data_IF_718752873733
#
_entry.id   IF_718752873733
#
_cell.length_a   1.000
_cell.length_b   1.000
_cell.length_c   1.000
_cell.angle_alpha   90.00
_cell.angle_beta   90.00
_cell.angle_gamma   90.00
#
_symmetry.space_group_name_H-M   'P 1'
#
loop_
_entity.id
_entity.type
_entity.pdbx_description
1 polymer ?
#
# COMPACT_ATOMS: atom_id res chain seq x y z
N UNK A 1 17.70 3.22 -17.25
CA UNK A 1 16.70 4.59 -16.50
C UNK A 1 17.31 4.18 -14.76
N UNK A 2 17.95 5.59 -14.54
CA UNK A 2 18.48 5.71 -12.92
C UNK A 2 17.14 5.42 -12.39
N UNK A 3 17.64 4.10 -11.49
CA UNK A 3 16.45 4.14 -10.13
C UNK A 3 16.56 5.80 -9.01
N UNK A 4 15.47 6.09 -8.84
CA UNK A 4 15.22 6.71 -7.59
C UNK A 4 15.58 6.10 -6.67
N UNK A 5 16.73 6.16 -5.13
CA UNK A 5 16.78 5.12 -4.02
C UNK A 5 16.49 5.03 -3.34
N UNK A 6 15.21 4.07 -2.54
CA UNK A 6 14.73 3.68 -1.49
C UNK A 6 15.61 4.18 -0.30
N UNK A 7 14.51 5.42 0.20
CA UNK A 7 14.46 5.81 1.75
C UNK A 7 14.26 4.45 2.57
N UNK A 8 15.30 4.02 3.05
CA UNK A 8 14.89 3.74 4.64
C UNK A 8 15.12 4.39 5.34
N UNK A 9 13.82 5.16 5.84
CA UNK A 9 13.38 6.32 6.76
C UNK A 9 13.48 5.46 8.36
N UNK A 10 14.60 5.71 9.24
CA UNK A 10 14.96 5.12 10.42
C UNK A 10 13.31 5.50 11.39
N UNK A 11 13.39 4.51 11.75
CA UNK A 11 12.16 4.30 13.06
C UNK A 11 12.39 5.96 14.45
N UNK A 12 13.34 6.57 14.14
CA UNK A 12 13.86 7.94 14.76
C UNK A 12 12.56 8.76 14.41
N UNK A 13 12.61 9.01 13.40
CA UNK A 13 11.59 10.68 12.32
C UNK A 13 10.16 10.19 11.74
N UNK A 14 9.60 9.65 13.61
CA UNK A 14 7.77 8.88 13.45
C UNK A 14 7.10 10.10 13.70
N UNK A 15 7.34 11.47 13.02
CA UNK A 15 6.64 12.34 12.86
C UNK A 15 6.23 13.49 11.84
N UNK A 16 6.19 12.47 10.87
CA UNK A 16 5.62 12.46 9.37
C UNK A 16 5.72 11.28 8.42
N UNK A 17 5.39 10.13 9.53
CA UNK A 17 5.17 8.77 8.83
C UNK A 17 3.45 8.51 9.33
N UNK A 18 2.74 9.23 8.57
CA UNK A 18 1.47 8.98 9.18
C UNK A 18 1.19 8.07 9.35
N UNK A 19 0.63 7.30 10.18
CA UNK A 19 0.62 5.73 11.06
C UNK A 19 -0.30 4.87 9.61
N UNK A 20 0.41 4.27 8.76
CA UNK A 20 -0.36 2.73 7.89
C UNK A 20 -1.39 2.63 9.07
N UNK A 21 -2.74 2.30 8.61
CA UNK A 21 -3.72 1.42 9.65
C UNK A 21 -3.20 -0.48 10.01
N UNK A 22 -2.26 -0.11 11.02
CA UNK A 22 -1.72 -1.43 10.94
C UNK A 22 -1.85 -1.85 12.62
N UNK A 23 -2.50 -3.36 12.93
CA UNK A 23 -2.90 -3.30 14.21
C UNK A 23 -1.45 -3.84 14.64
N UNK A 24 -1.29 -3.42 16.04
CA UNK A 24 0.05 -3.66 16.91
C UNK A 24 -0.38 -4.63 17.78
N UNK A 25 0.34 -6.07 17.53
CA UNK A 25 -0.18 -7.07 18.33
C UNK A 25 0.18 -7.08 19.47
N UNK A 26 -1.34 -7.23 20.64
CA UNK A 26 -0.32 -7.46 22.07
C UNK A 26 -0.73 -9.10 22.33
N UNK A 27 0.10 -9.53 23.35
CA UNK A 27 0.11 -11.21 23.07
C UNK A 27 -0.83 -11.42 24.20
N UNK A 28 -1.40 -12.91 23.14
CA UNK A 28 -1.97 -13.53 24.63
C UNK A 28 -1.25 -14.78 24.43
N UNK A 29 -1.76 -15.39 25.92
CA UNK A 29 -1.29 -16.66 26.43
C UNK A 29 -1.65 -18.27 25.60
N UNK A 30 -0.96 -19.14 25.45
CA UNK A 30 -0.95 -20.07 24.65
C UNK A 30 -1.89 -21.13 25.97
N UNK A 31 -2.70 -22.18 25.19
CA UNK A 31 -3.21 -23.11 26.13
C UNK A 31 -3.14 -24.40 25.40
N UNK A 32 -2.28 -25.67 25.88
CA UNK A 32 -1.94 -26.72 25.38
C UNK A 32 -2.83 -27.66 24.57
N UNK A 33 -2.23 -28.59 23.53
CA UNK A 33 -3.03 -29.26 23.07
C UNK A 33 -3.33 -30.44 23.88
N UNK A 34 -4.83 -31.39 23.41
CA UNK A 34 -4.89 -32.88 23.35
C UNK A 34 -4.91 -33.78 22.41
N UNK A 35 -3.92 -34.25 22.40
CA UNK A 35 -4.00 -35.64 21.99
C UNK A 35 -4.95 -36.13 21.26
N UNK A 36 -5.43 -36.39 20.23
CA UNK A 36 -5.87 -37.84 19.70
C UNK A 36 -5.21 -38.64 18.65
N UNK A 37 -5.75 -39.95 18.49
CA UNK A 37 -4.80 -41.14 17.86
C UNK A 37 -5.75 -42.03 17.42
N UNK A 38 -5.51 -41.95 16.33
CA UNK A 38 -6.68 -42.82 15.27
C UNK A 38 -5.92 -43.05 13.51
N UNK A 39 -4.86 -44.32 13.28
CA UNK A 39 -5.44 -44.75 12.01
C UNK A 39 -6.22 -45.46 11.68
N UNK A 40 -6.22 -45.50 10.06
CA UNK A 40 -7.07 -46.36 9.36
C UNK A 40 -5.97 -47.29 8.27
N UNK A 41 -5.95 -48.00 8.40
CA UNK A 41 -6.09 -49.19 6.92
C UNK A 41 -5.68 -49.00 5.65
N UNK A 42 -4.48 -49.51 5.03
CA UNK A 42 -4.02 -49.82 3.93
C UNK A 42 -4.79 -50.09 2.74
N UNK A 43 -5.21 -49.73 1.88
CA UNK A 43 -6.27 -50.32 0.95
C UNK A 43 -5.32 -50.83 -0.55
N UNK A 44 -4.80 -51.62 -0.87
CA UNK A 44 -4.19 -51.73 -2.28
C UNK A 44 -4.98 -51.28 -3.31
N UNK A 45 -4.48 -50.42 -4.42
CA UNK A 45 -4.57 -49.67 -5.21
C UNK A 45 -3.19 -50.34 -6.56
N UNK A 46 -3.69 -50.64 -7.52
CA UNK A 46 -3.21 -51.11 -8.84
C UNK A 46 -2.36 -50.53 -9.48
N UNK A 47 -0.90 -50.78 -9.87
CA UNK A 47 0.24 -49.95 -10.44
C UNK A 47 -0.47 -49.93 -11.94
N UNK A 48 -1.17 -48.62 -12.22
CA UNK A 48 -0.69 -47.84 -13.60
C UNK A 48 0.33 -47.15 -13.75
N UNK A 49 1.27 -47.69 -14.84
CA UNK A 49 2.16 -46.85 -15.03
C UNK A 49 2.29 -45.63 -15.54
N UNK A 50 1.81 -44.62 -14.84
CA UNK A 50 1.90 -43.40 -15.21
C UNK A 50 3.27 -42.76 -15.86
N UNK A 51 3.53 -42.54 -16.79
CA UNK A 51 4.85 -41.79 -17.51
C UNK A 51 5.12 -40.64 -16.12
N UNK A 52 6.29 -40.94 -15.18
CA UNK A 52 6.50 -40.14 -14.26
C UNK A 52 6.44 -38.58 -14.98
N UNK A 53 6.17 -38.10 -14.04
CA UNK A 53 5.70 -36.38 -14.25
C UNK A 53 7.41 -35.78 -13.99
N UNK A 54 8.38 -34.92 -14.71
CA UNK A 54 9.11 -34.23 -14.28
C UNK A 54 8.91 -33.11 -13.31
N UNK A 55 8.24 -33.24 -12.14
CA UNK A 55 7.65 -32.02 -11.63
C UNK A 55 8.84 -31.71 -10.88
N UNK A 56 8.96 -30.66 -11.07
CA UNK A 56 10.06 -29.86 -10.34
C UNK A 56 9.25 -29.75 -8.86
N UNK A 57 10.59 -29.81 -8.39
CA UNK A 57 10.78 -29.97 -6.31
C UNK A 57 10.42 -27.89 -6.36
N UNK A 58 9.48 -27.50 -5.30
CA UNK A 58 9.67 -26.30 -5.21
C UNK A 58 9.98 -26.07 -3.65
N UNK A 59 11.22 -25.95 -3.08
CA UNK A 59 11.22 -25.41 -2.05
C UNK A 59 10.64 -24.28 -1.25
N UNK A 60 10.23 -22.83 -1.88
CA UNK A 60 9.74 -21.34 -1.96
C UNK A 60 8.72 -21.83 -2.51
N UNK A 61 7.37 -21.70 -2.14
CA UNK A 61 6.06 -21.75 -2.67
C UNK A 61 6.06 -19.83 -2.64
N UNK A 62 5.40 -19.94 -3.93
CA UNK A 62 4.54 -18.30 -3.43
C UNK A 62 3.38 -17.96 -4.79
N UNK A 63 2.33 -16.98 -4.05
CA UNK A 63 1.02 -16.54 -4.67
C UNK A 63 1.36 -14.70 -4.40
N UNK A 64 0.66 -14.20 -5.57
CA UNK A 64 0.16 -12.93 -5.73
C UNK A 64 -0.60 -12.89 -4.55
N UNK A 65 -0.63 -11.42 -3.76
CA UNK A 65 -1.61 -11.69 -2.92
C UNK A 65 -3.08 -10.83 -3.43
N UNK A 66 -2.99 -10.15 -4.76
CA UNK A 66 -4.29 -9.67 -5.39
C UNK A 66 -3.33 -9.30 -6.82
N UNK A 67 -4.61 -9.56 -7.82
CA UNK A 67 -4.49 -9.37 -9.33
C UNK A 67 -3.47 -7.86 -9.36
N UNK A 68 -2.37 -7.91 -10.08
CA UNK A 68 -1.82 -6.20 -10.08
C UNK A 68 -2.81 -5.57 -11.40
N UNK A 69 -3.02 -4.27 -11.48
CA UNK A 69 -3.58 -3.46 -11.91
C UNK A 69 -2.75 -2.47 -12.43
N UNK A 70 -2.61 -1.77 -13.54
CA UNK A 70 -1.74 -0.60 -14.20
C UNK A 70 -1.85 0.33 -13.92
N UNK A 71 -1.98 1.71 -13.39
CA UNK A 71 -1.86 2.49 -13.27
C UNK A 71 -0.97 3.83 -13.93
N UNK A 72 -1.24 4.60 -14.60
CA UNK A 72 -0.19 5.80 -15.32
C UNK A 72 -0.33 6.71 -14.11
N UNK A 73 1.04 7.21 -14.44
CA UNK A 73 1.50 8.38 -12.70
C UNK A 73 1.98 9.41 -13.46
N UNK A 74 2.24 10.21 -12.59
CA UNK A 74 2.99 11.82 -12.97
C UNK A 74 4.27 11.76 -13.52
N UNK A 75 5.01 10.74 -13.05
CA UNK A 75 6.54 10.65 -13.84
C UNK A 75 6.21 10.29 -15.29
N UNK A 76 5.20 9.92 -15.61
CA UNK A 76 4.75 9.24 -17.30
C UNK A 76 5.16 8.14 -17.56
N UNK A 77 4.94 6.98 -16.43
CA UNK A 77 5.00 5.56 -16.38
C UNK A 77 3.75 4.97 -16.44
N UNK A 78 3.28 3.94 -16.27
CA UNK A 78 2.28 2.94 -16.34
C UNK A 78 3.04 2.16 -15.18
N UNK A 79 2.95 2.42 -13.62
CA UNK A 79 2.83 1.52 -12.81
C UNK A 79 2.00 0.22 -12.31
N UNK A 80 2.56 -1.10 -12.09
CA UNK A 80 2.18 -2.04 -11.54
C UNK A 80 2.08 -2.31 -10.71
N UNK A 81 1.55 -1.60 -9.00
CA UNK A 81 2.24 -2.16 -7.86
C UNK A 81 1.25 -3.62 -7.34
N UNK A 82 2.22 -4.27 -6.39
CA UNK A 82 1.42 -5.60 -6.13
C UNK A 82 2.43 -6.17 -4.94
N UNK A 83 1.94 -7.13 -4.57
CA UNK A 83 2.84 -7.68 -3.36
C UNK A 83 2.57 -9.48 -3.61
N UNK A 84 3.63 -9.79 -3.73
CA UNK A 84 4.08 -11.58 -3.17
C UNK A 84 3.57 -11.98 -2.03
N UNK A 85 3.29 -13.30 -1.41
CA UNK A 85 3.53 -13.93 -0.71
C UNK A 85 4.55 -15.04 -0.95
N UNK A 86 5.76 -15.29 -0.08
CA UNK A 86 6.92 -16.50 -0.27
C UNK A 86 6.09 -17.36 1.07
N UNK A 87 6.15 -18.57 1.14
CA UNK A 87 6.45 -19.33 2.26
C UNK A 87 7.67 -20.56 1.78
N UNK A 88 8.75 -20.18 2.62
CA UNK A 88 9.47 -21.51 2.65
C UNK A 88 9.31 -22.75 3.58
N UNK A 89 8.51 -23.91 2.80
CA UNK A 89 8.42 -25.48 2.96
C UNK A 89 9.12 -26.02 4.14
N UNK A 90 10.51 -25.88 3.95
CA UNK A 90 11.26 -26.54 4.15
C UNK A 90 12.01 -26.49 5.46
N UNK A 91 12.72 -26.99 5.99
CA UNK A 91 13.90 -27.00 7.20
C UNK A 91 15.44 -26.76 7.22
N UNK A 92 15.24 -25.61 5.10
CA UNK A 92 16.62 -25.14 5.02
C UNK A 92 16.31 -23.72 5.46
N UNK A 93 17.42 -22.73 5.61
CA UNK A 93 17.25 -21.54 5.17
C UNK A 93 17.25 -21.28 3.83
N UNK A 94 16.42 -20.44 3.29
CA UNK A 94 16.59 -19.58 2.06
C UNK A 94 17.08 -18.48 2.02
N UNK A 95 17.75 -17.77 0.67
CA UNK A 95 18.49 -16.76 0.96
C UNK A 95 17.64 -16.29 -0.42
N UNK A 96 16.87 -15.20 -0.63
CA UNK A 96 16.42 -14.77 -2.02
C UNK A 96 17.60 -14.11 -2.81
N UNK A 97 18.37 -14.60 -3.60
CA UNK A 97 19.36 -14.16 -4.16
C UNK A 97 19.24 -13.22 -5.41
N UNK A 98 18.13 -13.18 -6.02
CA UNK A 98 17.36 -12.75 -7.23
C UNK A 98 15.96 -12.74 -6.96
N UNK A 99 15.38 -11.96 -7.59
CA UNK A 99 14.19 -11.46 -8.06
C UNK A 99 13.70 -11.16 -9.78
N UNK A 100 13.28 -11.87 -10.82
CA UNK A 100 13.47 -11.44 -12.01
C UNK A 100 11.57 -11.28 -12.32
N UNK A 101 11.29 -10.46 -12.55
CA UNK A 101 9.87 -10.00 -13.28
C UNK A 101 9.87 -10.25 -14.51
N UNK A 102 8.94 -11.45 -14.97
CA UNK A 102 9.31 -11.18 -16.29
C UNK A 102 7.19 -11.30 -17.08
N UNK A 103 6.95 -11.24 -18.51
CA UNK A 103 6.29 -11.01 -18.88
C UNK A 103 5.66 -12.11 -19.58
N UNK A 104 4.11 -12.88 -19.79
CA UNK A 104 3.68 -13.80 -20.51
C UNK A 104 4.49 -14.79 -21.16
N UNK A 105 5.82 -13.72 -22.09
CA UNK A 105 6.65 -14.54 -23.14
C UNK A 105 7.68 -15.02 -22.38
N UNK A 106 8.27 -14.46 -21.17
CA UNK A 106 9.25 -14.82 -20.57
C UNK A 106 10.54 -13.86 -20.53
N UNK A 107 10.00 -12.47 -21.32
CA UNK A 107 11.33 -11.35 -21.05
C UNK A 107 11.10 -10.72 -19.81
N UNK A 108 12.49 -9.97 -19.25
CA UNK A 108 12.47 -10.13 -17.92
C UNK A 108 12.27 -7.94 -18.32
N UNK A 109 11.18 -7.95 -17.45
CA UNK A 109 11.12 -6.55 -17.01
C UNK A 109 10.86 -5.61 -16.00
N UNK A 110 11.58 -6.27 -15.17
CA UNK A 110 12.52 -5.72 -13.65
C UNK A 110 13.32 -6.77 -13.35
N UNK A 111 14.37 -6.61 -12.83
CA UNK A 111 15.02 -7.30 -11.77
C UNK A 111 15.85 -6.52 -10.93
N UNK A 112 15.90 -7.79 -9.38
CA UNK A 112 16.31 -7.44 -8.78
C UNK A 112 17.65 -8.29 -8.16
N UNK A 113 18.75 -7.59 -7.77
CA UNK A 113 20.13 -8.79 -7.24
C UNK A 113 20.37 -8.02 -6.04
N UNK A 114 20.76 -9.51 -5.06
CA UNK A 114 21.38 -9.53 -3.65
C UNK A 114 20.57 -8.26 -2.80
N UNK A 115 21.40 -7.20 -2.89
CA UNK A 115 21.02 -6.17 -1.35
C UNK A 115 19.87 -5.27 -2.16
N UNK A 116 19.60 -4.99 -3.41
CA UNK A 116 19.00 -4.50 -3.85
C UNK A 116 17.24 -5.16 -3.65
N UNK A 117 17.04 -6.49 -3.83
CA UNK A 117 16.28 -6.51 -2.88
C UNK A 117 15.38 -6.86 -1.46
N UNK A 118 16.81 -6.39 -0.34
CA UNK A 118 16.47 -6.32 0.72
C UNK A 118 14.98 -5.22 1.49
N UNK A 119 15.11 -4.29 0.44
CA UNK A 119 14.00 -3.04 1.38
C UNK A 119 12.45 -3.63 0.23
N UNK A 120 12.56 -4.29 -0.08
CA UNK A 120 11.29 -4.62 -0.62
C UNK A 120 10.61 -5.96 -0.33
N UNK A 121 11.15 -6.74 0.72
CA UNK A 121 10.94 -8.04 1.28
C UNK A 121 11.01 -7.92 3.40
N UNK A 122 9.66 -8.46 3.80
CA UNK A 122 9.57 -8.55 4.89
C UNK A 122 9.20 -9.62 5.61
N UNK A 123 10.45 -10.20 6.20
CA UNK A 123 10.20 -11.85 6.54
C UNK A 123 9.51 -11.70 7.75
N UNK A 124 8.52 -12.97 7.82
CA UNK A 124 7.41 -12.77 9.01
C UNK A 124 8.01 -12.99 10.38
N UNK A 125 8.08 -11.99 11.36
CA UNK A 125 8.77 -12.47 12.49
C UNK A 125 10.15 -11.71 12.65
N UNK A 126 10.24 -10.57 11.94
CA UNK A 126 11.16 -10.10 11.68
C UNK A 126 10.94 -8.41 11.78
N UNK A 127 12.00 -7.76 12.20
CA UNK A 127 11.33 -6.08 12.66
C UNK A 127 12.06 -5.16 11.67
N UNK A 128 12.99 -5.85 11.02
CA UNK A 128 14.02 -4.71 9.72
C UNK A 128 13.67 -6.02 8.25
N UNK A 129 13.63 -5.14 7.67
CA UNK A 129 13.81 -6.19 6.00
C UNK A 129 14.89 -6.90 5.81
N UNK A 130 14.41 -7.67 5.12
CA UNK A 130 15.38 -8.64 4.81
C UNK A 130 15.43 -9.74 3.75
N UNK A 131 16.20 -10.76 2.98
CA UNK A 131 15.85 -11.55 2.33
C UNK A 131 16.62 -13.05 2.52
N UNK A 132 16.45 -13.13 3.97
CA UNK A 132 17.02 -14.19 4.89
C UNK A 132 15.47 -15.12 5.15
N UNK A 133 14.91 -16.04 4.45
CA UNK A 133 13.62 -16.45 5.08
C UNK A 133 14.09 -18.23 5.79
N UNK A 134 14.15 -18.21 6.62
CA UNK A 134 13.92 -19.37 7.73
C UNK A 134 13.15 -20.71 7.49
N UNK A 135 13.23 -21.73 8.16
CA UNK A 135 12.33 -22.60 8.27
C UNK A 135 10.93 -22.32 9.06
N UNK A 136 10.58 -22.95 7.71
CA UNK A 136 8.79 -22.38 7.54
C UNK A 136 8.45 -21.03 7.84
N UNK A 137 9.15 -20.13 7.63
CA UNK A 137 9.13 -18.51 7.40
C UNK A 137 8.06 -18.47 6.08
N UNK A 138 7.41 -17.33 6.40
CA UNK A 138 6.64 -16.29 4.95
C UNK A 138 7.48 -15.25 4.76
N UNK A 139 7.59 -14.38 3.20
CA UNK A 139 8.03 -13.03 3.47
C UNK A 139 7.29 -12.51 3.16
N UNK A 140 6.50 -11.00 2.94
CA UNK A 140 6.09 -10.25 1.99
C UNK A 140 7.01 -10.06 1.17
N UNK A 141 6.82 -9.95 -0.51
CA UNK A 141 7.50 -9.04 -1.11
C UNK A 141 6.62 -8.03 -2.21
N UNK A 142 7.44 -6.49 -1.87
CA UNK A 142 6.33 -5.19 -2.60
C UNK A 142 7.25 -5.31 -4.15
N UNK A 143 6.26 -5.46 -5.02
CA UNK A 143 7.03 -5.18 -6.43
C UNK A 143 6.21 -3.65 -7.22
N UNK A 144 6.66 -2.97 -7.75
CA UNK A 144 6.32 -2.30 -9.02
C UNK A 144 7.11 -2.41 -10.58
N UNK A 145 6.35 -3.10 -10.91
CA UNK A 145 6.93 -2.89 -12.26
C UNK A 145 6.24 -1.76 -13.23
N UNK A 146 7.02 -1.17 -14.06
CA UNK A 146 7.22 -0.32 -14.42
C UNK A 146 6.64 -0.29 -16.69
N UNK A 147 6.15 0.32 -17.20
CA UNK A 147 5.93 0.45 -18.69
C UNK A 147 5.77 1.45 -19.21
N UNK A 148 6.26 2.07 -20.82
CA UNK A 148 6.03 3.38 -21.06
C UNK A 148 4.89 3.96 -21.24
N UNK A 149 4.12 2.83 -21.74
CA UNK A 149 3.00 3.34 -22.04
C UNK A 149 1.17 2.28 -21.73
N UNK A 150 0.19 2.76 -21.53
CA UNK A 150 -1.05 1.73 -21.51
C UNK A 150 -1.01 0.23 -22.30
N UNK A 151 -0.47 0.68 -23.62
CA UNK A 151 -0.30 -0.63 -24.75
C UNK A 151 1.11 -1.21 -23.95
N UNK A 152 1.75 -0.87 -23.70
CA UNK A 152 2.65 -1.94 -23.42
C UNK A 152 2.44 -2.84 -21.82
N UNK A 153 1.69 -3.02 -21.19
CA UNK A 153 1.18 -3.51 -20.26
C UNK A 153 0.62 -4.51 -20.47
N UNK A 154 1.57 -6.25 -19.96
CA UNK A 154 1.44 -7.28 -20.30
C UNK A 154 0.19 -7.65 -19.66
N UNK A 155 -0.07 -9.00 -20.62
CA UNK A 155 -1.15 -9.45 -19.88
C UNK A 155 -0.89 -10.61 -18.74
N UNK A 156 -0.05 -10.48 -18.33
CA UNK A 156 0.50 -11.98 -17.75
C UNK A 156 2.02 -11.33 -17.15
N UNK A 157 2.16 -11.83 -15.70
CA UNK A 157 3.10 -11.78 -15.13
C UNK A 157 3.65 -12.92 -14.79
N UNK A 158 5.07 -13.06 -14.29
CA UNK A 158 6.24 -14.43 -13.77
C UNK A 158 6.90 -13.80 -12.89
N UNK A 159 7.59 -14.69 -12.00
CA UNK A 159 9.08 -14.15 -11.10
C UNK A 159 9.71 -15.27 -11.18
N UNK A 160 10.67 -15.13 -11.64
CA UNK A 160 11.73 -15.94 -11.60
C UNK A 160 12.60 -15.82 -10.19
N UNK A 161 12.91 -16.10 -9.17
CA UNK A 161 13.41 -16.10 -8.19
C UNK A 161 14.65 -17.21 -7.67
N UNK A 162 15.49 -16.25 -7.40
CA UNK A 162 16.93 -17.37 -7.06
C UNK A 162 16.93 -17.63 -5.93
N UNK A 163 16.74 -18.56 -5.11
CA UNK A 163 17.33 -18.77 -3.99
C UNK A 163 18.71 -19.43 -3.35
N UNK A 164 19.31 -19.18 -2.60
CA UNK A 164 20.37 -19.83 -1.95
C UNK A 164 20.09 -20.69 -0.76
N UNK A 165 20.81 -21.80 -0.29
CA UNK A 165 19.87 -22.76 0.61
C UNK A 165 21.25 -23.07 1.26
N UNK A 166 20.92 -22.75 2.52
CA UNK A 166 22.05 -23.32 3.58
C UNK A 166 21.03 -24.04 4.97
N UNK A 167 21.74 -25.47 5.36
CA UNK A 167 22.36 -26.48 4.37
C UNK A 167 21.54 -26.74 3.25
N UNK A 168 22.69 -27.03 2.43
CA UNK A 168 21.70 -27.43 0.97
C UNK A 168 21.74 -29.10 1.56
N UNK A 169 20.84 -29.60 0.70
CA UNK A 169 20.26 -31.08 0.45
C UNK A 169 20.17 -31.73 -0.58
N UNK A 170 21.43 -31.95 -1.56
CA UNK A 170 21.21 -32.56 -2.61
C UNK A 170 20.77 -33.87 -2.89
N UNK A 171 20.06 -34.14 -3.56
CA UNK A 171 20.24 -34.05 -5.56
C UNK A 171 18.61 -32.83 -5.42
N UNK A 172 18.13 -32.92 -4.18
CA UNK A 172 16.57 -32.23 -4.10
C UNK A 172 16.45 -30.66 -4.26
N UNK A 173 17.37 -30.23 -3.21
CA UNK A 173 17.67 -29.24 -2.75
C UNK A 173 19.02 -28.82 -2.67
N UNK A 174 19.53 -28.02 -4.03
CA UNK A 174 21.04 -27.36 -4.50
C UNK A 174 21.03 -26.34 -3.55
N UNK A 175 22.47 -26.13 -3.30
CA UNK A 175 23.04 -24.62 -2.78
C UNK A 175 22.14 -23.67 -3.54
N UNK A 176 22.00 -23.64 -4.76
CA UNK A 176 21.29 -22.34 -5.62
C UNK A 176 20.44 -23.00 -6.21
N UNK A 177 19.07 -22.61 -6.47
CA UNK A 177 18.21 -23.21 -7.35
C UNK A 177 17.08 -21.92 -7.81
N UNK A 178 16.87 -21.56 -8.98
CA UNK A 178 16.36 -20.53 -9.77
C UNK A 178 14.51 -20.97 -9.80
N UNK A 179 13.40 -20.43 -9.45
CA UNK A 179 11.85 -21.01 -9.91
C UNK A 179 11.23 -19.93 -10.08
N UNK A 180 10.57 -20.38 -11.17
CA UNK A 180 9.34 -19.81 -11.94
C UNK A 180 8.27 -19.90 -11.15
N UNK A 181 7.86 -18.82 -10.70
CA UNK A 181 7.21 -18.68 -9.44
C UNK A 181 5.87 -17.65 -9.49
N UNK A 182 4.73 -17.98 -8.92
CA UNK A 182 3.55 -17.09 -8.55
C UNK A 182 3.23 -16.50 -10.18
N UNK A 183 2.80 -17.27 -11.27
CA UNK A 183 2.10 -16.64 -12.77
C UNK A 183 1.16 -15.76 -12.33
N UNK A 184 0.81 -15.22 -12.99
CA UNK A 184 -0.54 -13.95 -12.65
C UNK A 184 -1.55 -13.20 -13.79
N UNK A 185 -2.63 -13.34 -13.90
CA UNK A 185 -2.87 -12.37 -14.97
C UNK A 185 -2.71 -11.25 -14.47
N UNK A 186 -2.62 -9.95 -15.29
CA UNK A 186 -2.86 -8.68 -15.30
C UNK A 186 -4.16 -8.29 -15.79
N UNK A 187 -4.51 -7.66 -14.13
CA UNK A 187 -6.00 -7.02 -14.88
C UNK A 187 -5.93 -5.47 -15.55
N UNK A 188 -6.17 -6.01 -16.56
CA UNK A 188 -5.87 -4.67 -17.78
C UNK A 188 -6.82 -3.22 -17.85
N UNK A 189 -7.93 -3.47 -17.27
CA UNK A 189 -8.74 -2.60 -17.48
C UNK A 189 -8.44 -1.18 -16.98
N UNK A 190 -9.12 -0.19 -17.57
CA UNK A 190 -8.84 1.44 -17.30
C UNK A 190 -8.74 1.62 -15.98
N UNK A 191 -7.93 2.56 -15.32
CA UNK A 191 -8.17 3.05 -13.66
C UNK A 191 -9.34 3.54 -13.43
N UNK A 192 -9.69 3.63 -12.44
CA UNK A 192 -10.95 4.15 -12.10
C UNK A 192 -10.53 6.10 -12.10
N UNK A 193 -11.35 7.04 -12.64
CA UNK A 193 -11.16 7.94 -13.25
C UNK A 193 -12.10 8.98 -12.31
N UNK A 194 -11.76 9.81 -11.27
CA UNK A 194 -12.12 10.44 -10.06
C UNK A 194 -11.84 12.30 -9.89
N UNK A 195 -12.71 12.59 -9.70
CA UNK A 195 -12.20 14.30 -9.02
C UNK A 195 -11.85 14.06 -7.70
N UNK A 196 -10.93 15.16 -8.02
CA UNK A 196 -10.07 15.66 -6.42
C UNK A 196 -10.77 15.82 -5.32
N UNK A 197 -10.34 15.06 -4.12
CA UNK A 197 -11.10 15.35 -3.00
C UNK A 197 -11.14 16.52 -2.07
N UNK A 198 -10.30 17.20 -2.86
CA UNK A 198 -10.10 18.81 -2.06
C UNK A 198 -9.91 19.42 -2.75
N UNK A 199 -9.80 21.21 -2.64
CA UNK A 199 -9.82 22.52 -3.48
C UNK A 199 -8.88 22.91 -2.93
N UNK A 200 -7.92 24.01 -3.84
CA UNK A 200 -7.38 24.77 -3.44
C UNK A 200 -5.74 24.41 -3.75
N UNK A 201 -4.78 24.78 -3.69
CA UNK A 201 -3.40 24.86 -4.02
C UNK A 201 -2.46 24.10 -2.53
N UNK A 202 -1.09 23.62 -3.26
CA UNK A 202 -0.08 23.08 -2.05
C UNK A 202 -0.88 21.54 -1.39
N UNK A 203 -1.46 20.81 -2.01
CA UNK A 203 -1.47 19.41 -1.44
C UNK A 203 -0.42 18.51 -1.73
N UNK A 204 -0.07 18.46 -0.79
CA UNK A 204 1.52 17.51 -0.83
C UNK A 204 0.53 15.91 -0.78
N UNK A 205 1.17 15.01 -1.40
CA UNK A 205 0.86 13.82 -1.67
C UNK A 205 1.86 12.79 -0.76
N UNK A 206 1.24 12.69 0.44
CA UNK A 206 2.21 11.78 1.63
C UNK A 206 2.00 10.73 1.10
N UNK A 207 2.97 9.35 1.32
CA UNK A 207 3.11 7.91 1.06
C UNK A 207 2.04 6.76 0.22
N UNK A 208 1.85 7.76 -0.85
CA UNK A 208 1.40 7.29 -2.30
C UNK A 208 1.97 6.39 -3.12
N UNK A 209 1.62 5.94 -3.70
CA UNK A 209 2.06 4.87 -4.67
C UNK A 209 3.84 5.50 -5.03
N UNK A 210 4.77 5.00 -5.18
CA UNK A 210 5.18 3.67 -5.59
C UNK A 210 6.70 2.68 -4.69
N UNK A 211 7.24 3.67 -3.71
CA UNK A 211 8.16 3.23 -2.94
C UNK A 211 7.21 2.00 -1.99
N UNK A 212 7.85 1.27 -1.13
CA UNK A 212 7.32 0.97 0.54
C UNK A 212 7.15 1.98 1.36
N UNK A 213 6.46 3.08 1.21
CA UNK A 213 5.53 3.68 1.97
C UNK A 213 4.67 2.77 2.90
N UNK A 214 4.98 3.47 4.24
CA UNK A 214 4.11 2.63 5.05
C UNK A 214 2.42 1.94 4.52
N UNK A 215 1.77 3.27 4.03
CA UNK A 215 0.92 2.49 2.98
C UNK A 215 0.88 1.70 2.28
N UNK A 216 1.90 1.58 1.28
CA UNK A 216 2.35 0.29 0.75
C UNK A 216 2.96 -1.08 1.65
N UNK A 217 2.96 -0.33 2.23
CA UNK A 217 3.87 -1.48 3.49
C UNK A 217 2.28 -2.53 4.40
N UNK A 218 1.00 -1.57 3.95
CA UNK A 218 0.31 -1.77 5.25
C UNK A 218 0.06 -3.45 4.58
N UNK A 219 -0.21 -4.58 4.61
CA UNK A 219 -0.68 -5.85 4.13
C UNK A 219 -1.29 -6.34 5.41
N UNK A 220 -2.63 -6.32 5.73
CA UNK A 220 -3.49 -6.25 6.48
C UNK A 220 -4.12 -8.21 7.17
N UNK A 221 -3.88 -8.54 8.06
CA UNK A 221 -4.69 -9.96 8.72
C UNK A 221 -5.54 -9.78 9.03
N UNK A 222 -6.89 -9.71 8.06
CA UNK A 222 -8.28 -9.55 8.51
C UNK A 222 -8.67 -10.90 7.84
N UNK A 223 -9.57 -11.17 9.03
CA UNK A 223 -10.81 -12.34 8.69
C UNK A 223 -9.80 -13.64 8.41
N UNK A 224 -8.47 -14.09 8.43
CA UNK A 224 -7.79 -15.11 8.52
C UNK A 224 -7.04 -15.17 6.39
N UNK A 225 -7.33 -13.75 5.91
CA UNK A 225 -6.71 -13.17 4.70
C UNK A 225 -5.32 -12.05 5.21
N UNK A 226 -4.91 -12.10 3.81
CA UNK A 226 -3.96 -11.01 4.11
C UNK A 226 -4.62 -9.95 2.86
N UNK A 227 -4.50 -8.65 3.03
CA UNK A 227 -5.38 -7.49 2.49
C UNK A 227 -4.23 -6.49 2.72
N UNK A 228 -4.23 -5.83 1.04
CA UNK A 228 -3.42 -4.34 0.99
C UNK A 228 -4.27 -3.43 0.51
N UNK A 229 -5.08 -2.88 1.46
CA UNK A 229 -6.08 -1.56 1.24
C UNK A 229 -5.40 -0.02 0.64
N UNK A 230 -4.12 -0.05 1.39
CA UNK A 230 -3.95 1.12 1.28
C UNK A 230 -2.11 1.32 0.33
N UNK A 231 -2.54 -0.27 -1.02
CA UNK A 231 -1.60 0.25 -1.98
C UNK A 231 -1.25 1.83 -2.80
N UNK A 232 -2.69 2.20 -2.88
CA UNK A 232 -2.80 3.31 -3.73
C UNK A 232 -3.56 4.31 -3.05
N UNK A 233 -3.55 4.10 -1.71
CA UNK A 233 -3.58 5.37 -0.63
C UNK A 233 -3.19 6.90 -0.34
N UNK A 234 -3.71 8.21 -0.23
CA UNK A 234 -2.92 9.07 -0.08
C UNK A 234 -3.34 9.81 0.82
N UNK A 235 -2.47 10.09 1.91
CA UNK A 235 -2.54 10.99 2.53
C UNK A 235 -1.91 12.38 2.39
N UNK A 236 -3.07 13.52 2.19
CA UNK A 236 -3.42 14.83 1.90
C UNK A 236 -2.87 15.72 3.14
N UNK A 237 -1.74 16.65 3.13
CA UNK A 237 -1.70 17.65 3.76
C UNK A 237 -1.45 18.72 3.17
N UNK A 238 -1.40 20.08 3.20
CA UNK A 238 -1.20 20.94 2.16
C UNK A 238 -0.38 22.10 3.23
N UNK A 239 0.80 22.59 2.13
CA UNK A 239 1.58 23.77 1.95
C UNK A 239 1.14 24.45 2.32
N UNK A 240 1.52 25.81 2.85
CA UNK A 240 1.37 27.16 2.75
C UNK A 240 2.53 27.60 1.47
N UNK A 241 1.98 28.76 1.83
CA UNK A 241 3.34 29.43 0.57
C UNK A 241 4.72 29.67 0.87
N UNK A 242 4.81 29.48 2.53
CA UNK A 242 6.22 29.48 2.79
C UNK A 242 7.15 27.73 2.44
N UNK A 243 6.21 26.59 2.33
CA UNK A 243 6.50 25.58 2.62
C UNK A 243 6.60 24.40 3.56
N UNK A 244 5.29 25.35 4.41
CA UNK A 244 4.98 24.86 6.30
C UNK A 244 3.94 24.12 5.57
N UNK A 245 3.55 22.78 6.33
CA UNK A 245 2.28 22.29 6.78
C UNK A 245 1.56 22.75 8.14
N UNK A 246 2.93 23.64 8.94
CA UNK A 246 2.40 23.53 10.88
C UNK A 246 3.18 25.02 11.20
N UNK A 247 2.19 25.59 11.54
CA UNK A 247 2.69 27.32 12.06
C UNK A 247 2.74 27.85 13.05
N UNK A 248 2.37 26.69 14.30
CA UNK A 248 2.18 26.50 15.72
C UNK A 248 3.33 25.25 16.67
N UNK A 249 2.50 25.25 17.73
CA UNK A 249 3.42 24.19 18.30
C UNK A 249 2.37 22.85 17.78
N UNK A 250 3.45 21.71 17.43
CA UNK A 250 3.29 20.47 16.66
C UNK A 250 1.88 19.56 17.43
N UNK A 251 1.96 20.27 18.92
CA UNK A 251 0.35 19.21 19.27
C UNK A 251 -0.84 20.15 19.50
N UNK A 252 -0.63 20.95 19.43
CA UNK A 252 -2.62 22.06 18.44
C UNK A 252 -2.78 21.80 17.51
N UNK A 253 -4.31 21.38 17.33
CA UNK A 253 -4.84 21.10 15.88
C UNK A 253 -4.85 22.62 14.91
N UNK A 254 -4.76 23.88 15.92
CA UNK A 254 -4.96 24.71 15.15
C UNK A 254 -3.74 25.39 14.92
N UNK A 255 -2.84 24.68 15.00
CA UNK A 255 -1.42 24.74 14.16
C UNK A 255 -1.34 24.34 12.94
N UNK A 256 -2.52 23.87 12.32
CA UNK A 256 -2.03 22.83 11.31
C UNK A 256 -3.63 23.74 10.26
N UNK A 257 -2.71 24.64 9.12
CA UNK A 257 -4.02 25.24 8.69
C UNK A 257 -4.94 25.23 7.72
N UNK A 258 -4.89 23.44 7.68
CA UNK A 258 -5.69 22.93 6.53
C UNK A 258 -6.63 22.29 7.77
N UNK A 259 -6.50 21.77 8.96
CA UNK A 259 -7.83 21.36 9.81
C UNK A 259 -8.90 21.75 9.71
N UNK A 260 -9.48 20.83 9.38
CA UNK A 260 -10.90 21.81 8.61
C UNK A 260 -11.68 21.90 7.26
N UNK A 261 -10.43 21.96 6.60
CA UNK A 261 -10.61 21.69 4.87
C UNK A 261 -12.08 20.95 4.67
N UNK A 262 -12.56 21.21 3.43
CA UNK A 262 -13.79 20.65 2.87
C UNK A 262 -13.46 19.13 2.38
N UNK A 263 -13.68 18.12 3.10
CA UNK A 263 -13.64 17.03 1.77
C UNK A 263 -14.75 16.95 0.73
N UNK A 264 -14.61 16.64 -0.03
CA UNK A 264 -15.25 16.36 -1.62
C UNK A 264 -15.76 14.73 -1.72
N UNK A 265 -16.49 14.67 -2.36
CA UNK A 265 -17.52 13.44 -3.09
C UNK A 265 -16.40 13.51 -4.24
N UNK A 266 -15.79 12.11 -4.44
CA UNK A 266 -14.64 12.01 -5.67
C UNK A 266 -15.16 11.66 -6.77
N UNK A 267 -17.06 11.06 -6.74
CA UNK A 267 -17.91 10.75 -7.79
C UNK A 267 -18.92 10.74 -7.23
N UNK A 268 -19.68 10.49 -8.24
CA UNK A 268 -21.67 9.94 -7.91
C UNK A 268 -21.94 9.01 -7.25
N UNK A 269 -22.58 8.70 -6.36
CA UNK A 269 -22.87 7.42 -6.00
C UNK A 269 -22.97 7.64 -4.06
N UNK A 270 -23.92 6.36 -3.46
CA UNK A 270 -24.67 6.26 -2.44
C UNK A 270 -23.66 6.16 -1.26
N UNK A 271 -23.66 6.47 -0.16
CA UNK A 271 -22.79 6.85 1.32
C UNK A 271 -23.31 5.11 1.87
N UNK A 272 -22.33 4.20 2.06
CA UNK A 272 -22.83 2.77 2.39
C UNK A 272 -21.94 2.46 3.72
N UNK A 273 -21.15 3.42 4.21
CA UNK A 273 -21.31 3.52 6.11
C UNK A 273 -20.08 4.79 5.98
N UNK A 274 -20.39 5.04 7.72
CA UNK A 274 -19.84 6.15 7.65
C UNK A 274 -19.85 6.29 9.30
N UNK A 275 -18.69 7.27 9.89
CA UNK A 275 -18.29 7.40 11.55
C UNK A 275 -18.24 8.65 11.70
N UNK A 276 -18.60 9.04 12.79
CA UNK A 276 -18.61 11.07 13.46
C UNK A 276 -18.63 11.05 15.02
N UNK A 277 -18.31 9.72 15.37
CA UNK A 277 -18.36 9.60 17.19
C UNK A 277 -17.32 9.43 17.69
N UNK A 278 -16.00 9.46 17.15
CA UNK A 278 -14.26 9.83 17.07
C UNK A 278 -14.32 10.61 18.09
N UNK A 279 -13.15 10.69 18.72
CA UNK A 279 -12.94 12.23 19.45
C UNK A 279 -11.75 12.53 18.59
N UNK A 280 -11.16 13.68 18.56
CA UNK A 280 -9.59 14.33 18.07
C UNK A 280 -8.39 13.38 18.78
N UNK A 281 -7.25 13.17 18.20
CA UNK A 281 -6.39 12.71 18.93
C UNK A 281 -5.61 14.22 19.14
N UNK A 282 -4.77 14.07 20.06
CA UNK A 282 -3.60 14.88 20.26
C UNK A 282 -2.66 15.01 18.98
N UNK A 283 -2.49 15.88 18.50
CA UNK A 283 -1.03 15.86 17.34
C UNK A 283 0.12 15.71 18.25
N UNK A 284 1.28 15.16 16.73
CA UNK A 284 2.42 14.76 17.50
C UNK A 284 2.77 13.12 18.53
N UNK A 285 1.76 12.60 18.14
CA UNK A 285 2.08 11.65 18.96
C UNK A 285 1.31 10.27 18.40
N UNK A 286 1.68 9.23 18.11
CA UNK A 286 0.81 7.74 17.87
C UNK A 286 -0.62 7.82 18.63
N UNK A 287 -2.12 7.48 18.38
CA UNK A 287 -2.66 7.06 19.48
C UNK A 287 -2.81 5.97 20.30
N UNK A 288 -3.04 6.17 21.38
CA UNK A 288 -3.26 4.17 21.72
C UNK A 288 -3.89 3.57 22.58
N UNK A 289 -4.65 2.39 22.77
CA UNK A 289 -5.85 1.72 22.70
C UNK A 289 -6.65 1.72 21.84
N UNK A 290 -6.72 2.10 20.49
CA UNK A 290 -7.91 1.76 19.67
C UNK A 290 -7.97 0.53 19.36
N UNK A 291 -9.66 0.23 19.35
CA UNK A 291 -9.77 -0.85 18.46
C UNK A 291 -10.33 -1.10 16.70
N UNK A 292 -9.60 -2.27 16.30
CA UNK A 292 -9.52 -2.05 14.78
C UNK A 292 -10.72 -1.40 14.05
N UNK A 293 -11.76 -1.18 14.30
CA UNK A 293 -13.05 -0.50 14.00
C UNK A 293 -12.62 1.10 14.01
N UNK A 294 -11.47 1.37 15.13
CA UNK A 294 -11.23 2.99 15.06
C UNK A 294 -10.20 3.68 14.54
N UNK A 295 -9.23 2.49 13.84
CA UNK A 295 -7.92 2.89 13.35
C UNK A 295 -8.46 3.94 12.14
N UNK A 296 -9.23 3.90 11.09
CA UNK A 296 -9.82 4.46 9.94
C UNK A 296 -10.67 6.18 10.84
N UNK A 297 -10.71 6.13 11.99
CA UNK A 297 -10.90 7.32 12.43
C UNK A 297 -12.48 7.31 11.99
N UNK A 298 -12.80 8.79 12.39
CA UNK A 298 -14.12 9.07 11.81
C UNK A 298 -13.65 9.39 10.19
N UNK A 299 -14.88 8.91 9.42
CA UNK A 299 -14.64 8.23 8.06
C UNK A 299 -16.12 8.15 7.33
N UNK A 300 -16.20 8.04 5.72
CA UNK A 300 -17.33 8.23 5.04
C UNK A 300 -16.96 7.27 4.30
N UNK A 301 -17.65 5.81 3.19
CA UNK A 301 -17.38 5.19 3.02
C UNK A 301 -18.21 5.24 1.22
N UNK A 302 -17.90 5.66 0.30
CA UNK A 302 -19.04 5.97 -0.63
C UNK A 302 -18.71 4.63 -1.47
N UNK A 303 -19.63 4.15 -2.22
CA UNK A 303 -19.65 3.47 -3.65
C UNK A 303 -20.20 4.07 -4.67
N UNK A 304 -19.02 4.30 -5.64
CA UNK A 304 -18.45 4.56 -6.88
C UNK A 304 -19.62 3.75 -8.24
N UNK A 305 -19.44 2.29 -8.00
CA UNK A 305 -20.32 1.66 -8.95
C UNK A 305 -19.54 0.39 -9.23
N UNK A 306 -19.41 -0.54 -9.87
CA UNK A 306 -18.67 -1.79 -10.40
C UNK A 306 -17.82 -2.63 -9.22
N UNK A 307 -17.99 -2.37 -7.92
CA UNK A 307 -17.56 -3.20 -6.63
C UNK A 307 -16.51 -2.32 -6.31
N UNK A 308 -16.47 -0.92 -6.81
CA UNK A 308 -15.31 0.13 -6.09
C UNK A 308 -15.90 1.23 -5.08
N UNK A 309 -15.33 0.95 -3.75
CA UNK A 309 -15.70 2.14 -3.03
C UNK A 309 -14.33 3.01 -2.59
N UNK A 310 -14.81 4.50 -2.50
CA UNK A 310 -13.90 5.44 -1.99
C UNK A 310 -14.23 5.50 -0.78
N UNK A 311 -12.47 5.87 0.19
CA UNK A 311 -12.97 5.84 1.90
C UNK A 311 -12.14 7.19 1.92
N UNK A 312 -12.58 7.84 2.53
CA UNK A 312 -11.81 9.60 3.27
C UNK A 312 -12.02 9.06 4.98
N UNK A 313 -10.73 9.14 5.48
CA UNK A 313 -10.39 8.62 7.00
C UNK A 313 -10.52 10.19 7.65
N UNK A 314 -10.22 9.63 8.99
CA UNK A 314 -9.81 10.68 9.84
C UNK A 314 -10.58 12.32 9.98
N UNK A 315 -11.58 11.98 9.55
CA UNK A 315 -12.24 13.06 9.81
C UNK A 315 -12.97 14.20 11.13
N UNK A 316 -13.80 15.27 11.13
CA UNK A 316 -13.77 15.49 12.04
C UNK A 316 -15.07 14.99 12.63
N UNK A 317 -15.51 15.03 13.85
CA UNK A 317 -16.43 14.68 15.23
C UNK A 317 -17.96 15.48 14.46
N UNK A 318 -18.94 14.98 14.86
CA UNK A 318 -20.41 15.33 14.56
C UNK A 318 -20.88 15.56 13.63
N UNK A 319 -20.33 14.70 12.62
CA UNK A 319 -21.17 15.18 11.01
C UNK A 319 -21.38 16.32 10.55
N UNK A 320 -20.51 17.65 9.93
CA UNK A 320 -20.52 18.73 10.20
C UNK A 320 -20.74 19.01 8.60
N UNK A 321 -21.17 18.13 7.46
CA UNK A 321 -21.62 18.19 6.69
C UNK A 321 -23.47 17.87 6.39
N UNK A 322 -23.91 16.75 7.68
CA UNK A 322 -25.07 16.24 7.49
C UNK A 322 -25.02 14.98 7.15
N UNK A 323 -24.42 14.55 6.56
CA UNK A 323 -24.64 13.47 5.44
C UNK A 323 -25.41 12.13 6.15
N UNK A 324 -25.75 10.95 5.60
CA UNK A 324 -26.77 10.12 6.39
C UNK A 324 -26.13 8.75 5.14
N UNK A 325 -26.18 7.73 6.10
CA UNK A 325 -25.93 6.72 5.19
C UNK A 325 -26.69 6.18 3.97
N UNK A 326 -26.91 5.82 2.87
CA UNK A 326 -27.90 5.78 1.99
C UNK A 326 -27.93 6.74 1.21
N UNK A 327 -27.79 7.75 1.38
CA UNK A 327 -27.66 9.56 0.70
C UNK A 327 -27.12 9.39 -0.76
N UNK A 328 -27.25 9.88 -1.51
CA UNK A 328 -26.64 9.59 -3.05
C UNK A 328 -26.43 10.69 -2.92
N UNK A 329 -24.53 10.95 -2.99
CA UNK A 329 -23.53 11.95 -3.15
C UNK A 329 -23.92 11.84 -4.74
N UNK A 330 -23.05 13.30 -5.43
CA UNK A 330 -22.69 14.12 -6.41
C UNK A 330 -21.36 14.24 -6.54
N UNK A 331 -20.76 14.17 -7.93
CA UNK A 331 -19.30 14.43 -7.54
C UNK A 331 -19.17 15.67 -7.03
N UNK A 332 -18.35 16.47 -5.71
CA UNK A 332 -18.15 17.84 -5.90
C UNK A 332 -18.83 18.10 -4.03
N UNK A 333 -20.10 17.13 -3.78
CA UNK A 333 -20.81 17.28 -2.85
C UNK A 333 -19.52 17.23 -1.35
N UNK A 334 -19.57 18.14 -0.85
CA UNK A 334 -19.28 18.13 1.02
C UNK A 334 -19.60 17.17 1.77
N UNK A 335 -18.83 16.24 2.39
CA UNK A 335 -18.88 15.27 3.09
C UNK A 335 -18.60 14.80 4.38
N UNK A 336 -17.56 16.12 4.79
CA UNK A 336 -17.01 16.36 6.20
C UNK A 336 -16.19 17.53 5.70
N UNK A 337 -15.03 17.57 7.15
CA UNK A 337 -14.26 18.06 7.23
C UNK A 337 -13.12 17.21 7.33
N UNK A 338 -11.79 17.86 7.18
CA UNK A 338 -10.70 17.01 7.35
C UNK A 338 -10.51 17.14 8.82
N UNK A 339 -10.14 16.14 9.70
CA UNK A 339 -10.05 16.15 11.08
C UNK A 339 -8.53 15.31 11.61
N UNK A 340 -8.63 14.42 12.85
CA UNK A 340 -7.56 13.84 13.21
C UNK A 340 -8.17 12.91 14.08
N UNK A 341 -8.53 11.91 13.42
CA UNK A 341 -9.16 11.22 14.41
C UNK A 341 -8.63 9.77 14.09
N UNK A 342 -8.78 9.11 15.05
CA UNK A 342 -8.50 7.79 15.27
C UNK A 342 -7.16 7.28 15.00
N UNK A 343 -6.54 6.47 13.97
CA UNK A 343 -4.98 5.95 14.45
C UNK A 343 -4.34 6.89 13.77
N UNK A 344 -3.89 8.08 14.32
CA UNK A 344 -3.63 9.36 12.77
C UNK A 344 -2.49 9.86 14.34
N UNK A 345 -1.52 10.49 13.66
CA UNK A 345 -0.17 11.42 14.93
C UNK A 345 -0.58 12.82 14.44
N UNK A 346 -1.16 13.24 13.57
CA UNK A 346 -1.52 14.74 13.07
C UNK A 346 -2.26 14.88 11.94
N UNK A 347 -3.15 16.07 11.58
CA UNK A 347 -4.40 16.27 10.54
C UNK A 347 -3.96 15.92 9.16
N UNK A 348 -4.77 15.34 9.05
CA UNK A 348 -4.36 15.05 7.75
C UNK A 348 -5.90 14.21 6.69
N UNK A 349 -5.74 14.23 5.26
CA UNK A 349 -7.17 13.55 4.78
C UNK A 349 -6.34 12.31 4.44
N UNK A 350 -6.99 10.63 4.93
CA UNK A 350 -6.51 9.16 4.11
C UNK A 350 -7.50 9.14 3.19
N UNK A 351 -6.95 8.83 1.81
CA UNK A 351 -8.07 8.55 0.96
C UNK A 351 -7.60 7.98 0.30
N UNK A 352 -8.14 6.20 0.19
CA UNK A 352 -8.06 5.45 -1.08
C UNK A 352 -9.65 4.83 -1.77
N UNK A 353 -9.34 3.95 -2.93
CA UNK A 353 -10.22 3.45 -3.43
C UNK A 353 -10.12 1.79 -3.33
N UNK A 354 -11.35 0.93 -3.02
CA UNK A 354 -10.99 -0.23 -2.37
C UNK A 354 -12.02 -1.26 -3.50
N UNK A 355 -11.71 -2.41 -3.51
CA UNK A 355 -12.21 -3.54 -3.88
C UNK A 355 -13.54 -3.65 -3.46
N UNK A 356 -13.74 -3.91 -1.75
CA UNK A 356 -15.08 -4.09 -0.79
C UNK A 356 -15.12 -3.18 0.28
N UNK A 357 -16.02 -2.33 0.70
CA UNK A 357 -16.47 -1.42 1.37
C UNK A 357 -15.76 -1.32 2.76
N UNK A 358 -14.83 -2.58 2.92
CA UNK A 358 -14.17 -2.49 4.40
C UNK A 358 -12.25 -2.14 4.53
N UNK A 359 -12.60 -0.64 5.29
CA UNK A 359 -11.24 -0.38 4.92
C UNK A 359 -10.26 -0.87 5.08
N UNK A 360 -9.70 -1.90 5.79
CA UNK A 360 -8.93 -2.41 6.43
C UNK A 360 -8.67 -4.40 5.88
N UNK A 361 -9.76 -4.55 5.34
CA UNK A 361 -10.15 -5.67 4.68
C UNK A 361 -10.19 -6.40 3.01
N UNK A 362 -10.20 -5.12 2.46
CA UNK A 362 -10.06 -4.89 1.25
C UNK A 362 -8.82 -4.70 0.24
N UNK A 363 -8.57 -4.98 -0.86
CA UNK A 363 -7.47 -4.36 -1.67
C UNK A 363 -7.55 -3.25 -2.65
N UNK A 364 -6.48 -2.53 -1.99
CA UNK A 364 -6.43 -1.36 -2.95
C UNK A 364 -6.43 -0.88 -4.29
N UNK A 365 -7.49 -0.31 -4.88
CA UNK A 365 -7.78 0.03 -6.51
C UNK A 365 -7.21 1.03 -6.69
N UNK A 366 -6.25 1.01 -8.41
CA UNK A 366 -5.64 2.14 -8.86
C UNK A 366 -7.08 3.02 -9.29
N UNK A 367 -6.39 4.70 -9.00
CA UNK A 367 -7.30 5.25 -9.51
C UNK A 367 -6.24 6.43 -10.21
N UNK A 368 -7.11 7.32 -10.94
CA UNK A 368 -6.56 8.91 -11.90
C UNK A 368 -7.34 9.83 -11.48
N UNK A 369 -6.66 11.18 -11.54
CA UNK A 369 -7.54 12.20 -11.35
C UNK A 369 -7.76 12.89 -12.64
N UNK A 370 -8.93 13.20 -12.73
CA UNK A 370 -9.85 13.57 -14.24
C UNK A 370 -8.83 15.18 -14.28
N UNK A 371 -9.01 15.62 -13.69
CA UNK A 371 -8.02 16.95 -13.45
C UNK A 371 -7.00 17.57 -12.32
N UNK A 372 -5.88 17.99 -12.78
CA UNK A 372 -4.91 18.56 -11.51
C UNK A 372 -3.70 19.52 -12.14
N UNK A 373 -3.44 20.34 -11.18
CA UNK A 373 -1.77 20.61 -11.96
C UNK A 373 -1.11 20.14 -10.69
N UNK A 374 -0.27 20.04 -11.24
CA UNK A 374 1.67 19.51 -10.72
C UNK A 374 2.08 21.02 -10.73
N UNK A 375 2.10 21.13 -9.00
CA UNK A 375 2.47 21.89 -8.29
C UNK A 375 4.33 21.84 -8.56
N UNK A 376 4.91 20.38 -8.68
CA UNK A 376 6.22 19.91 -8.27
C UNK A 376 6.29 18.91 -7.47
N UNK A 377 7.52 18.69 -7.14
CA UNK A 377 7.58 17.42 -6.03
C UNK A 377 8.39 17.82 -5.02
N UNK A 378 8.20 17.35 -3.78
CA UNK A 378 10.08 17.43 -2.39
C UNK A 378 10.65 16.30 -2.85
N UNK A 379 11.69 16.96 -2.82
CA UNK A 379 12.82 16.05 -3.51
C UNK A 379 13.35 14.90 -2.02
N UNK A 380 13.45 13.82 -1.68
CA UNK A 380 14.17 12.80 -0.97
C UNK A 380 14.94 13.93 -0.04
N UNK A 381 16.04 14.50 -0.28
CA UNK A 381 17.03 15.26 0.72
C UNK A 381 15.99 16.47 1.15
N UNK A 382 15.43 16.84 0.51
CA UNK A 382 14.65 17.80 0.86
C UNK A 382 13.52 17.46 2.40
N UNK A 383 12.93 16.11 1.74
CA UNK A 383 12.17 15.45 2.69
C UNK A 383 13.27 15.32 4.11
N UNK A 384 13.81 15.05 3.83
CA UNK A 384 14.88 14.33 5.25
C UNK A 384 15.41 15.12 5.75
N UNK A 385 15.96 16.56 5.29
CA UNK A 385 16.60 17.79 5.85
C UNK A 385 15.87 19.10 6.45
N UNK A 386 14.28 18.37 6.25
CA UNK A 386 12.94 19.40 6.88
C UNK A 386 12.41 18.19 7.86
N UNK A 387 12.26 17.31 7.34
CA UNK A 387 11.33 16.38 8.34
C UNK A 387 12.05 16.89 9.89
N UNK A 388 13.04 15.96 9.86
CA UNK A 388 13.93 16.44 11.17
C UNK A 388 14.02 17.26 11.86
N UNK A 389 14.58 18.33 11.18
CA UNK A 389 14.70 19.92 11.42
C UNK A 389 13.73 20.67 11.68
N UNK A 390 12.20 20.15 11.26
CA UNK A 390 11.40 20.92 11.40
C UNK A 390 11.17 22.36 10.19
N UNK A 391 11.84 22.27 9.41
CA UNK A 391 11.79 23.15 8.27
C UNK A 391 10.75 23.41 7.01
N UNK A 392 10.74 25.07 6.94
CA UNK A 392 10.09 24.80 5.38
C UNK A 392 10.67 23.55 4.15
N UNK A 393 9.63 22.51 3.39
CA UNK A 393 9.79 22.06 2.42
C UNK A 393 10.35 22.80 0.75
N UNK A 394 11.44 22.81 0.24
CA UNK A 394 11.53 23.13 -1.04
C UNK A 394 10.88 22.63 -2.08
N UNK A 395 10.21 23.08 -2.82
CA UNK A 395 9.18 22.22 -3.98
C UNK A 395 10.50 22.47 -5.63
N UNK A 396 11.07 21.45 -5.42
CA UNK A 396 11.39 21.21 -6.93
C UNK A 396 10.12 21.25 -8.20
N UNK A 397 10.85 22.55 -8.63
CA UNK A 397 9.63 23.03 -9.56
C UNK A 397 10.13 23.07 -11.59
N UNK A 398 10.89 21.54 -11.64
CA UNK A 398 11.35 21.07 -12.78
C UNK A 398 10.31 20.64 -13.80
N UNK A 399 9.57 19.80 -13.04
CA UNK A 399 8.34 19.59 -13.61
C UNK A 399 6.67 20.41 -13.26
N UNK A 400 6.10 20.56 -13.80
CA UNK A 400 4.89 21.08 -13.47
C UNK A 400 3.98 21.36 -14.66
N UNK A 401 2.47 21.81 -14.26
CA UNK A 401 1.85 22.36 -14.87
C UNK A 401 0.34 21.24 -14.92
N UNK A 402 -0.65 21.26 -16.45
CA UNK A 402 -1.83 20.44 -16.26
C UNK A 402 -1.81 18.98 -16.33
N UNK A 403 -2.34 18.37 -15.51
CA UNK A 403 -2.51 17.26 -15.57
C UNK A 403 -3.71 16.30 -15.77
N UNK A 404 -3.97 15.55 -16.42
CA UNK A 404 -5.00 14.02 -16.63
C UNK A 404 -5.01 13.22 -16.28
N UNK A 405 -6.15 12.10 -16.18
CA UNK A 405 -6.09 10.61 -15.99
C UNK A 405 -4.63 10.19 -15.68
N UNK A 406 -3.88 10.61 -14.59
CA UNK A 406 -2.76 10.40 -13.71
C UNK A 406 -3.13 10.24 -12.45
N UNK A 407 -2.50 9.44 -11.99
CA UNK A 407 -2.07 8.89 -10.31
C UNK A 407 -0.78 9.52 -9.94
N UNK A 408 -1.05 10.98 -8.73
CA UNK A 408 0.28 11.53 -8.30
C UNK A 408 1.00 10.81 -7.53
N UNK A 409 2.39 10.48 -7.90
CA UNK A 409 3.33 9.96 -6.83
C UNK A 409 3.67 10.34 -5.69
N UNK A 410 4.07 9.96 -4.48
CA UNK A 410 4.63 10.15 -3.66
C UNK A 410 5.32 11.13 -3.46
N UNK A 411 5.36 12.29 -2.47
CA UNK A 411 6.13 13.62 -2.60
C UNK A 411 5.73 14.15 -4.03
N UNK A 412 4.89 14.18 -4.62
CA UNK A 412 4.58 14.92 -5.78
C UNK A 412 3.28 16.30 -4.55
N UNK A 413 3.43 17.85 -5.50
CA UNK A 413 2.17 18.16 -4.67
C UNK A 413 1.76 18.66 -5.50
N UNK A 414 0.21 18.77 -5.64
CA UNK A 414 -0.77 19.27 -6.42
C UNK A 414 -1.74 20.51 -5.81
N UNK A 415 -2.16 20.74 -6.64
CA UNK A 415 -3.33 21.96 -6.80
C UNK A 415 -4.60 21.38 -7.65
N UNK A 416 -5.59 22.02 -6.74
CA UNK A 416 -6.77 21.58 -7.38
C UNK A 416 -7.80 22.79 -8.02
N UNK A 417 -8.66 22.47 -8.68
CA UNK A 417 -9.81 23.57 -8.90
C UNK A 417 -10.08 24.23 -7.56
N UNK A 418 -9.98 25.65 -7.45
CA UNK A 418 -10.99 26.32 -6.45
C UNK A 418 -12.59 26.70 -6.92
N UNK A 419 -12.98 27.39 -5.78
CA UNK A 419 -14.48 27.75 -5.94
C UNK A 419 -14.92 28.83 -7.19
#
# INVERSE_FOLDING_TARGET
MTRRPLLLIPVAVAALLLAACTPGSAPVPATEPVSDDSTPSSGDATTDATTASDDPFTPVIARVLSTPRPVPATDGLVHLAYELYLSNVTTQTATIESIDVLDGKGQSLERLDGDEVVPWVHVSGTTEPGRVIGPGQGALVWLDVTVDSMDDVPAKLAHDVTFGFDPAAPPVITPEMTERLASTEVDREAPVVIAPPLRGDGWLNGNSCCAVTPHRGAVNPIGGSYHAPERYAIDYVQLDSEGSFVTGPVDELSSYPYFGADILAVGDGPIVSMRFDLPEQKPGANPTGLTVDEYGGNHVVQQLGDGVYAFYAHLQPGNPAGVEVGQRLSTGDIIGLLGNTGNTDSPHLHFHLMDSPSPLGSNGVPFVFDDFRLAGEITADDLFANLSAGGPFQLATGDRGERHDLYPLWLTVTDYAGE
#
